data_IF_609099986494
#
_entry.id   IF_609099986494
#
_cell.length_a   1.000
_cell.length_b   1.000
_cell.length_c   1.000
_cell.angle_alpha   90.00
_cell.angle_beta   90.00
_cell.angle_gamma   90.00
#
_symmetry.space_group_name_H-M   'P 1'
#
loop_
_entity.id
_entity.type
_entity.pdbx_description
1 polymer ?
#
# COMPACT_ATOMS: atom_id res chain seq x y z
N UNK A 1 -22.24 -1.97 83.86
CA UNK A 1 -23.10 -3.27 83.31
C UNK A 1 -24.52 -2.94 82.87
N UNK A 2 -24.25 -1.87 81.58
CA UNK A 2 -25.34 -2.22 81.22
C UNK A 2 -25.40 -1.44 79.43
N UNK A 3 -25.58 -2.35 78.67
CA UNK A 3 -26.57 -2.59 77.53
C UNK A 3 -26.94 -1.61 76.72
N UNK A 4 -26.58 -2.42 75.31
CA UNK A 4 -27.00 -1.18 74.27
C UNK A 4 -28.39 -1.85 74.12
N UNK A 5 -29.13 -0.82 73.47
CA UNK A 5 -29.35 -1.17 71.45
C UNK A 5 -28.99 0.12 71.15
N UNK A 6 -29.55 0.16 69.70
CA UNK A 6 -30.31 0.46 68.66
C UNK A 6 -30.33 0.67 67.70
N UNK A 7 -30.28 0.00 66.73
CA UNK A 7 -30.63 -0.64 65.21
C UNK A 7 -30.46 0.70 64.29
N UNK A 8 -29.69 0.50 63.75
CA UNK A 8 -29.68 2.28 62.58
C UNK A 8 -29.31 1.59 61.03
N UNK A 9 -30.50 0.89 60.26
CA UNK A 9 -30.34 0.87 58.66
C UNK A 9 -30.78 2.27 58.16
N UNK A 10 -29.96 2.83 57.53
CA UNK A 10 -29.83 2.85 56.10
C UNK A 10 -28.36 3.12 55.20
N UNK A 11 -27.80 3.06 54.04
CA UNK A 11 -28.94 2.81 52.70
C UNK A 11 -27.68 2.29 51.97
N UNK A 12 -28.62 1.63 51.00
CA UNK A 12 -27.57 0.96 49.62
C UNK A 12 -27.49 2.45 48.95
N UNK A 13 -26.16 1.49 48.74
CA UNK A 13 -25.10 2.79 47.37
C UNK A 13 -25.80 2.86 46.27
N UNK A 14 -26.52 4.09 45.79
CA UNK A 14 -27.38 4.19 44.54
C UNK A 14 -26.48 4.06 43.17
N UNK A 15 -26.15 2.66 42.09
CA UNK A 15 -25.62 2.69 41.18
C UNK A 15 -25.88 3.99 40.64
N UNK A 16 -24.76 4.70 40.16
CA UNK A 16 -24.42 5.96 38.95
C UNK A 16 -24.51 5.16 37.82
N UNK A 17 -25.59 4.90 36.92
CA UNK A 17 -26.05 4.07 35.61
C UNK A 17 -25.16 5.48 35.11
N UNK A 18 -23.73 4.89 34.61
CA UNK A 18 -23.28 5.16 33.28
C UNK A 18 -24.10 5.94 32.41
N UNK A 19 -23.64 6.66 31.67
CA UNK A 19 -24.18 7.37 30.86
C UNK A 19 -23.50 6.54 29.46
N UNK A 20 -24.84 6.05 28.87
CA UNK A 20 -23.93 5.18 28.07
C UNK A 20 -23.50 5.92 26.92
N UNK A 21 -22.51 6.64 26.73
CA UNK A 21 -22.52 7.29 25.46
C UNK A 21 -22.56 6.53 24.26
N UNK A 22 -23.59 7.22 23.52
CA UNK A 22 -24.07 6.92 22.21
C UNK A 22 -23.01 5.82 21.39
N UNK A 23 -23.47 4.40 20.83
CA UNK A 23 -22.48 3.63 20.17
C UNK A 23 -22.55 4.78 18.83
N UNK A 24 -21.35 4.75 18.39
CA UNK A 24 -21.00 5.25 17.22
C UNK A 24 -22.08 4.57 16.31
N UNK A 25 -22.54 5.36 15.39
CA UNK A 25 -23.51 5.18 14.85
C UNK A 25 -22.95 4.43 13.84
N UNK A 26 -23.37 2.94 13.16
CA UNK A 26 -23.08 2.20 12.32
C UNK A 26 -23.52 3.06 10.92
N UNK A 27 -22.46 3.83 10.22
CA UNK A 27 -22.72 4.11 8.69
C UNK A 27 -23.06 2.97 8.22
N UNK A 28 -23.94 2.96 7.61
CA UNK A 28 -24.64 1.94 6.63
C UNK A 28 -22.80 1.55 5.78
N UNK A 29 -23.01 0.24 6.21
CA UNK A 29 -22.49 -0.57 5.07
C UNK A 29 -22.66 -0.73 3.37
N UNK A 30 -23.17 0.44 2.94
CA UNK A 30 -23.27 0.63 1.38
C UNK A 30 -21.92 0.05 0.88
N UNK A 31 -22.23 -1.28 1.01
CA UNK A 31 -20.81 -2.11 0.64
C UNK A 31 -19.75 -1.44 -0.12
N UNK A 32 -18.35 -1.24 0.24
CA UNK A 32 -17.25 -1.47 -0.48
C UNK A 32 -17.20 -2.45 -1.67
N UNK A 33 -18.01 -3.16 -1.46
CA UNK A 33 -18.29 -4.29 -2.90
C UNK A 33 -19.47 -4.07 -4.05
N UNK A 34 -20.55 -3.16 -3.46
CA UNK A 34 -20.93 -2.38 -4.45
C UNK A 34 -20.47 -1.42 -5.15
N UNK A 35 -19.45 -0.73 -4.77
CA UNK A 35 -18.98 0.37 -5.34
C UNK A 35 -17.99 -0.21 -6.55
N UNK A 36 -17.60 -1.41 -6.73
CA UNK A 36 -16.70 -2.20 -7.58
C UNK A 36 -17.06 -1.95 -8.93
N UNK A 37 -18.17 -1.52 -8.93
CA UNK A 37 -19.13 -1.21 -10.45
C UNK A 37 -18.62 0.27 -10.81
N UNK A 38 -18.67 0.89 -10.00
CA UNK A 38 -18.08 2.41 -10.29
C UNK A 38 -16.77 2.85 -10.64
N UNK A 39 -16.12 1.69 -9.74
CA UNK A 39 -14.95 1.85 -9.65
C UNK A 39 -14.38 1.39 -11.29
N UNK A 40 -14.72 0.02 -11.67
CA UNK A 40 -14.74 -0.44 -13.03
C UNK A 40 -14.95 0.66 -14.01
N UNK A 41 -15.78 1.36 -13.80
CA UNK A 41 -16.14 2.84 -14.89
C UNK A 41 -15.11 3.65 -15.61
N UNK A 42 -14.23 3.88 -14.41
CA UNK A 42 -13.15 4.76 -14.58
C UNK A 42 -12.01 3.85 -15.25
N UNK A 43 -11.96 2.87 -15.61
CA UNK A 43 -10.48 2.25 -16.34
C UNK A 43 -10.55 2.84 -17.26
N UNK A 44 -11.57 3.38 -18.03
CA UNK A 44 -10.99 3.81 -19.77
C UNK A 44 -10.80 5.60 -19.47
N UNK A 45 -11.27 5.88 -18.31
CA UNK A 45 -10.72 7.46 -17.83
C UNK A 45 -9.24 7.06 -17.51
N UNK A 46 -8.75 6.27 -17.03
CA UNK A 46 -7.32 6.21 -16.40
C UNK A 46 -6.30 6.34 -16.83
N UNK A 47 -6.34 4.70 -18.22
CA UNK A 47 -5.77 4.29 -18.77
C UNK A 47 -6.03 4.03 -20.35
N UNK A 48 -5.63 4.28 -21.86
CA UNK A 48 -5.95 3.36 -22.68
C UNK A 48 -5.07 1.65 -22.64
N UNK A 49 -4.21 1.43 -21.28
CA UNK A 49 -3.77 0.37 -21.76
C UNK A 49 -5.30 -0.83 -21.24
N UNK A 50 -5.45 -1.51 -21.91
CA UNK A 50 -6.80 -2.80 -21.56
C UNK A 50 -6.37 -3.70 -20.39
N UNK A 51 -5.14 -3.62 -20.21
CA UNK A 51 -4.72 -4.41 -18.84
C UNK A 51 -5.23 -3.65 -17.72
N UNK A 52 -5.23 -2.56 -17.39
CA UNK A 52 -5.54 -2.14 -16.48
C UNK A 52 -7.06 -2.05 -16.37
N UNK A 53 -7.78 -1.79 -17.15
CA UNK A 53 -9.34 -2.81 -17.05
C UNK A 53 -9.49 -3.99 -16.25
N UNK A 54 -8.60 -4.62 -16.92
CA UNK A 54 -8.47 -6.19 -16.48
C UNK A 54 -8.54 -6.52 -14.99
N UNK A 55 -7.47 -5.55 -14.33
CA UNK A 55 -6.70 -5.78 -13.19
C UNK A 55 -7.89 -5.09 -12.28
N UNK A 56 -9.10 -3.57 -12.61
CA UNK A 56 -9.99 -3.04 -12.19
C UNK A 56 -11.11 -3.72 -11.85
N UNK A 57 -11.18 -5.14 -12.47
CA UNK A 57 -12.57 -6.24 -12.23
C UNK A 57 -12.22 -7.16 -11.01
N UNK A 58 -10.91 -6.92 -10.16
CA UNK A 58 -11.10 -7.53 -9.04
C UNK A 58 -11.47 -6.86 -8.06
N UNK A 59 -11.56 -7.89 -7.16
CA UNK A 59 -12.68 -7.31 -5.73
C UNK A 59 -11.53 -6.75 -4.97
N UNK A 60 -12.52 -5.85 -4.26
CA UNK A 60 -12.25 -5.09 -2.82
C UNK A 60 -10.81 -4.18 -3.15
N UNK A 61 -10.98 -3.69 -4.51
CA UNK A 61 -9.78 -2.54 -4.97
C UNK A 61 -9.51 -2.03 -4.03
N UNK A 62 -10.60 -0.94 -3.49
CA UNK A 62 -9.99 0.54 -3.06
C UNK A 62 -9.59 -0.13 -1.42
N UNK A 63 -10.24 -1.67 -0.81
CA UNK A 63 -9.34 -2.09 0.73
C UNK A 63 -7.83 -2.54 0.23
N UNK A 64 -7.36 -3.47 -1.22
CA UNK A 64 -6.30 -3.96 -1.23
C UNK A 64 -5.48 -2.39 -1.77
N UNK A 65 -5.53 -1.85 -2.38
CA UNK A 65 -4.73 -0.51 -2.96
C UNK A 65 -4.51 0.12 -1.45
N UNK A 66 -5.47 0.61 -0.69
CA UNK A 66 -5.25 1.12 0.93
C UNK A 66 -4.23 0.61 1.80
N UNK A 67 -4.53 -0.70 1.86
CA UNK A 67 -3.48 -1.96 2.43
C UNK A 67 -1.89 -2.15 1.89
N UNK A 68 -2.09 -1.86 0.45
CA UNK A 68 -0.68 -2.04 -0.33
C UNK A 68 -0.15 -0.44 0.08
N UNK A 69 -0.67 0.40 -0.03
CA UNK A 69 -0.30 2.01 0.35
C UNK A 69 0.63 1.95 1.48
N UNK A 70 -0.47 1.40 2.67
CA UNK A 70 0.10 1.29 3.96
C UNK A 70 1.29 0.57 4.33
N UNK A 71 1.49 -0.69 3.16
CA UNK A 71 2.26 -1.40 4.22
C UNK A 71 3.97 -0.85 3.35
N UNK A 72 3.51 -0.07 1.74
CA UNK A 72 4.51 0.40 1.50
C UNK A 72 4.95 1.33 2.40
N UNK A 73 4.00 2.36 2.80
CA UNK A 73 4.94 3.12 3.73
C UNK A 73 5.67 3.28 5.12
N UNK A 74 5.09 1.51 5.06
CA UNK A 74 5.77 0.88 6.39
C UNK A 74 6.91 0.11 6.16
N UNK A 75 7.28 0.22 5.03
CA UNK A 75 8.44 -0.39 4.17
C UNK A 75 8.19 -2.14 3.68
N UNK A 76 6.96 -2.49 4.09
CA UNK A 76 6.23 -3.83 3.51
C UNK A 76 6.19 -3.65 2.17
N UNK A 77 6.91 -5.24 1.85
CA UNK A 77 6.18 -5.60 0.12
C UNK A 77 4.68 -5.22 -0.04
N UNK A 78 3.73 -4.80 -0.77
CA UNK A 78 2.96 -5.02 -1.15
C UNK A 78 2.11 -6.36 -1.87
N UNK A 79 3.12 -7.34 -1.88
CA UNK A 79 2.51 -9.01 -2.85
C UNK A 79 1.92 -9.39 -2.33
N UNK A 80 1.36 -9.89 -1.12
CA UNK A 80 -0.04 -9.97 -0.85
C UNK A 80 -1.37 -9.13 -1.39
N UNK A 81 -1.17 -8.27 -1.15
CA UNK A 81 -2.34 -7.47 -1.31
C UNK A 81 -2.55 -7.37 -2.99
N UNK A 82 -1.44 -7.34 -3.53
CA UNK A 82 -1.36 -7.25 -5.15
C UNK A 82 -1.17 -8.68 -5.84
N UNK A 83 -1.61 -9.48 -5.67
CA UNK A 83 -1.13 -10.85 -6.31
C UNK A 83 -1.62 -10.88 -7.61
N UNK A 84 -2.49 -10.09 -8.03
CA UNK A 84 -3.13 -10.21 -9.31
C UNK A 84 -2.00 -9.68 -10.38
N UNK A 85 -1.27 -8.90 -9.79
CA UNK A 85 -0.12 -8.30 -10.42
C UNK A 85 1.02 -8.94 -10.55
N UNK A 86 1.30 -10.26 -9.86
CA UNK A 86 1.94 -10.97 -9.84
C UNK A 86 2.62 -11.56 -11.58
N UNK A 87 3.93 -11.22 -11.54
CA UNK A 87 4.94 -11.47 -12.69
C UNK A 87 4.49 -13.14 -13.36
N UNK A 88 4.50 -13.52 -14.47
CA UNK A 88 5.03 -14.89 -15.00
C UNK A 88 5.64 -15.34 -15.11
N UNK A 89 5.87 -16.64 -14.75
CA UNK A 89 7.61 -17.59 -15.06
C UNK A 89 8.65 -16.88 -13.67
N UNK A 90 9.80 -17.89 -13.69
CA UNK A 90 10.49 -17.78 -12.33
C UNK A 90 11.50 -16.65 -12.23
N UNK A 91 11.79 -16.35 -11.56
CA UNK A 91 13.19 -15.68 -11.44
C UNK A 91 14.73 -16.38 -11.79
N UNK A 92 15.05 -16.09 -12.98
CA UNK A 92 16.56 -16.18 -12.92
C UNK A 92 17.53 -15.21 -12.84
N UNK A 93 18.75 -16.15 -12.87
CA UNK A 93 20.60 -15.78 -12.70
C UNK A 93 20.65 -16.14 -13.42
N UNK A 94 21.68 -15.09 -13.69
CA UNK A 94 23.05 -15.70 -15.04
C UNK A 94 24.64 -15.45 -14.23
N UNK A 95 25.66 -15.71 -14.69
CA UNK A 95 26.72 -15.65 -15.18
C UNK A 95 27.75 -14.62 -15.57
N UNK A 96 28.09 -13.52 -15.03
CA UNK A 96 28.87 -12.38 -15.56
C UNK A 96 30.23 -12.26 -14.89
N UNK A 97 31.27 -12.62 -15.96
CA UNK A 97 32.71 -12.94 -15.29
C UNK A 97 32.78 -13.45 -14.03
N UNK A 98 32.27 -14.60 -14.04
CA UNK A 98 32.51 -15.14 -12.39
C UNK A 98 31.62 -14.97 -11.06
N UNK A 99 30.74 -13.98 -11.64
CA UNK A 99 29.48 -13.34 -10.59
C UNK A 99 28.54 -14.11 -11.19
N UNK A 100 27.49 -14.96 -10.08
CA UNK A 100 26.25 -14.60 -10.14
C UNK A 100 25.28 -13.27 -10.16
N UNK A 101 24.52 -13.00 -11.19
CA UNK A 101 23.83 -11.42 -11.56
C UNK A 101 22.78 -11.67 -11.27
N UNK A 102 21.75 -10.91 -11.82
CA UNK A 102 20.09 -11.18 -11.91
C UNK A 102 19.86 -10.82 -13.46
N UNK A 103 19.47 -12.07 -13.94
CA UNK A 103 19.28 -12.34 -15.57
C UNK A 103 18.12 -10.76 -16.17
N UNK A 104 19.01 -9.97 -17.11
CA UNK A 104 17.60 -9.25 -17.61
C UNK A 104 16.02 -9.62 -17.56
N UNK A 105 15.92 -11.10 -18.18
CA UNK A 105 14.66 -11.70 -18.23
C UNK A 105 13.90 -11.85 -16.68
N UNK A 106 14.77 -11.68 -15.70
CA UNK A 106 13.74 -11.44 -14.27
C UNK A 106 13.11 -10.30 -14.24
N UNK A 107 13.39 -8.97 -14.48
CA UNK A 107 13.01 -7.80 -14.69
C UNK A 107 11.86 -7.71 -15.88
N UNK A 108 12.06 -8.41 -16.82
CA UNK A 108 11.43 -7.94 -17.70
C UNK A 108 9.57 -8.60 -17.70
N UNK A 109 9.63 -9.88 -16.61
CA UNK A 109 8.71 -9.76 -15.88
C UNK A 109 7.86 -9.18 -15.15
N UNK A 110 8.27 -7.95 -14.92
CA UNK A 110 7.49 -6.96 -14.63
C UNK A 110 7.44 -5.70 -15.81
N UNK A 111 7.33 -5.64 -16.65
CA UNK A 111 7.40 -4.78 -17.77
C UNK A 111 5.89 -4.84 -18.21
N UNK A 112 4.85 -5.75 -17.91
CA UNK A 112 3.26 -5.42 -17.82
C UNK A 112 3.07 -4.71 -17.16
N UNK A 113 3.73 -4.56 -15.49
CA UNK A 113 3.40 -3.55 -13.95
C UNK A 113 3.32 -2.36 -14.68
N UNK A 114 5.20 -2.02 -15.19
CA UNK A 114 5.87 -1.08 -15.49
C UNK A 114 5.09 -0.16 -16.58
N UNK A 115 4.54 -0.51 -17.58
CA UNK A 115 4.00 -0.04 -18.43
C UNK A 115 2.25 0.59 -18.20
N UNK A 116 1.23 -0.23 -17.73
CA UNK A 116 0.14 -0.09 -16.64
C UNK A 116 0.12 1.25 -15.86
N UNK A 117 1.34 1.08 -15.01
CA UNK A 117 1.34 1.83 -14.00
C UNK A 117 2.15 3.35 -15.25
N UNK A 118 3.00 3.36 -15.98
CA UNK A 118 3.38 4.64 -16.69
C UNK A 118 2.29 4.53 -17.66
N UNK A 119 1.36 4.41 -18.25
CA UNK A 119 0.43 4.64 -18.68
C UNK A 119 -1.07 5.43 -18.31
N UNK A 120 -1.04 5.44 -16.38
CA UNK A 120 -2.16 6.20 -16.16
C UNK A 120 -1.84 7.75 -16.34
N UNK A 121 -3.05 7.95 -16.89
CA UNK A 121 -3.31 9.44 -17.02
C UNK A 121 -3.31 10.41 -15.57
N UNK A 122 -2.87 11.18 -15.08
CA UNK A 122 -2.20 11.72 -14.06
C UNK A 122 -3.23 12.42 -13.42
N UNK A 123 -3.73 13.65 -14.32
CA UNK A 123 -5.14 13.73 -14.17
C UNK A 123 -7.12 13.21 -13.68
N UNK A 124 -6.69 12.49 -15.06
CA UNK A 124 -7.89 11.23 -14.37
C UNK A 124 -7.42 10.37 -13.39
N UNK A 125 -6.32 10.23 -13.08
CA UNK A 125 -5.89 9.73 -11.78
C UNK A 125 -6.22 10.78 -10.16
N UNK A 126 -5.63 11.94 -10.81
CA UNK A 126 -6.37 12.94 -9.87
C UNK A 126 -7.78 13.35 -9.20
N UNK A 127 -8.62 12.98 -10.29
CA UNK A 127 -10.14 13.39 -10.17
C UNK A 127 -10.94 11.62 -9.62
N UNK A 128 -10.39 10.92 -10.66
CA UNK A 128 -10.53 9.24 -9.67
C UNK A 128 -10.58 9.17 -8.15
N UNK A 129 -9.53 10.10 -8.07
CA UNK A 129 -8.47 9.65 -6.23
C UNK A 129 -9.52 10.54 -5.75
N UNK A 130 -10.20 11.75 -6.21
CA UNK A 130 -10.79 12.70 -5.44
C UNK A 130 -12.65 12.28 -5.12
N UNK A 131 -12.89 11.58 -6.21
CA UNK A 131 -14.16 10.81 -6.20
C UNK A 131 -14.25 9.65 -5.37
N UNK A 132 -13.30 8.84 -5.32
CA UNK A 132 -12.84 7.24 -4.33
C UNK A 132 -12.29 8.00 -3.21
N UNK A 133 -12.11 9.08 -2.68
CA UNK A 133 -11.60 9.68 -1.36
C UNK A 133 -12.09 9.42 -0.27
N UNK A 134 -13.83 9.50 0.26
CA UNK A 134 -14.46 8.97 1.02
C UNK A 134 -14.43 7.27 1.69
N UNK A 135 -14.10 6.32 0.32
CA UNK A 135 -14.31 4.87 0.23
C UNK A 135 -12.72 4.96 0.90
N UNK A 136 -11.72 5.27 0.29
CA UNK A 136 -9.96 5.43 0.90
C UNK A 136 -10.30 5.68 2.20
N UNK A 137 -10.70 6.99 2.34
CA UNK A 137 -10.53 6.96 4.34
C UNK A 137 -11.38 6.11 4.85
N UNK A 138 -12.13 5.59 4.54
CA UNK A 138 -13.30 4.37 5.51
C UNK A 138 -12.50 2.94 5.32
N UNK A 139 -11.78 2.81 4.07
CA UNK A 139 -10.80 1.67 4.20
C UNK A 139 -9.33 1.88 4.83
N UNK A 140 -8.61 2.87 4.79
CA UNK A 140 -7.73 3.52 5.80
C UNK A 140 -8.27 3.42 7.05
N UNK A 141 -9.19 3.89 7.87
CA UNK A 141 -9.55 3.74 9.23
C UNK A 141 -10.02 2.92 9.46
N UNK A 142 -9.86 1.75 9.06
CA UNK A 142 -9.83 0.01 9.58
C UNK A 142 -8.56 -0.58 9.60
N UNK A 143 -7.35 0.05 9.00
CA UNK A 143 -6.36 -0.48 9.14
C UNK A 143 -5.07 0.25 9.45
N UNK A 144 -5.28 2.00 9.77
CA UNK A 144 -4.42 2.79 10.30
C UNK A 144 -4.26 3.46 11.51
N UNK A 145 -3.67 3.55 12.21
CA UNK A 145 -2.72 4.35 13.33
C UNK A 145 -3.75 5.61 13.39
N UNK A 146 -4.64 5.60 14.61
CA UNK A 146 -5.30 6.53 15.14
C UNK A 146 -4.72 8.28 14.73
N UNK A 147 -5.09 8.76 13.91
CA UNK A 147 -4.60 10.17 13.32
C UNK A 147 -3.91 10.19 11.85
N UNK A 148 -4.02 9.14 11.74
CA UNK A 148 -2.96 8.82 10.52
C UNK A 148 -3.63 8.84 9.39
N UNK A 149 -3.58 9.75 8.43
CA UNK A 149 -4.60 9.87 7.16
C UNK A 149 -4.33 8.96 5.57
N UNK A 150 -5.12 8.39 5.06
CA UNK A 150 -4.45 7.87 3.78
C UNK A 150 -3.48 8.83 3.11
N UNK A 151 -3.54 10.17 2.75
CA UNK A 151 -3.31 11.12 1.82
C UNK A 151 -1.44 10.98 2.87
N UNK A 152 -1.20 11.33 3.78
CA UNK A 152 -0.04 11.34 4.84
C UNK A 152 0.98 9.80 4.53
N UNK A 153 0.20 8.66 4.35
CA UNK A 153 0.81 7.26 4.35
C UNK A 153 0.84 7.34 2.47
N UNK A 154 0.08 7.50 1.44
CA UNK A 154 0.17 7.65 0.32
C UNK A 154 1.93 8.62 -0.26
N UNK A 155 1.87 9.77 0.21
CA UNK A 155 2.69 10.60 0.43
C UNK A 155 4.29 9.70 1.06
N UNK A 156 4.21 9.17 2.27
CA UNK A 156 5.16 8.25 3.14
C UNK A 156 5.85 7.41 1.69
N UNK A 157 4.26 6.46 0.78
CA UNK A 157 4.92 5.47 0.39
C UNK A 157 5.45 5.90 -0.34
N UNK A 158 5.32 7.04 -1.59
CA UNK A 158 5.74 7.58 -2.46
C UNK A 158 7.42 8.23 -2.49
N UNK A 159 7.28 8.95 -1.28
CA UNK A 159 8.31 9.23 -0.71
C UNK A 159 9.46 7.48 -0.21
N UNK A 160 9.27 6.74 0.14
CA UNK A 160 9.92 5.62 0.58
C UNK A 160 10.38 4.83 -1.06
N UNK A 161 9.56 4.75 -2.09
CA UNK A 161 10.05 4.65 -3.00
C UNK A 161 10.90 5.04 -3.92
N UNK A 162 10.75 6.36 -3.89
CA UNK A 162 11.27 7.25 -4.69
C UNK A 162 13.29 7.08 -4.02
N UNK A 163 13.29 6.93 -3.06
CA UNK A 163 14.43 6.94 -2.03
C UNK A 163 15.10 5.59 -2.93
N UNK A 164 14.61 4.56 -3.51
CA UNK A 164 16.07 3.80 -3.83
C UNK A 164 16.17 4.36 -5.24
N UNK A 165 17.35 4.15 -4.78
CA UNK A 165 18.64 4.38 -6.47
C UNK A 165 18.30 3.63 -7.38
N UNK A 166 18.14 3.80 -9.05
CA UNK A 166 18.42 2.98 -10.00
C UNK A 166 19.54 2.20 -10.32
N UNK A 167 19.66 0.98 -9.99
CA UNK A 167 21.27 0.50 -10.33
C UNK A 167 21.43 0.29 -11.87
N UNK A 168 22.38 0.96 -11.82
CA UNK A 168 23.16 0.90 -13.44
C UNK A 168 23.64 -0.28 -13.27
N UNK A 169 23.99 -1.27 -14.60
CA UNK A 169 24.68 -2.37 -14.86
C UNK A 169 23.97 -3.64 -14.02
N UNK A 170 24.68 -4.20 -14.37
CA UNK A 170 24.32 -5.92 -13.44
C UNK A 170 24.30 -6.03 -12.09
N UNK A 171 23.30 -6.46 -11.30
CA UNK A 171 22.76 -6.84 -9.84
C UNK A 171 23.47 -7.96 -9.40
N UNK A 172 24.54 -8.12 -8.47
CA UNK A 172 25.14 -9.18 -8.05
C UNK A 172 24.27 -9.24 -7.15
N UNK A 173 23.92 -11.02 -6.95
CA UNK A 173 22.95 -11.75 -5.88
C UNK A 173 23.70 -12.88 -5.64
N UNK A 174 23.42 -13.14 -4.29
CA UNK A 174 23.77 -14.31 -3.91
C UNK A 174 23.07 -15.58 -3.14
N UNK A 175 22.96 -16.92 -3.18
CA UNK A 175 22.08 -17.91 -3.03
C UNK A 175 21.69 -17.31 -1.62
N UNK A 176 20.45 -17.82 -1.24
CA UNK A 176 19.99 -17.85 0.51
C UNK A 176 19.21 -18.57 0.66
N UNK A 177 19.39 -19.81 1.00
CA UNK A 177 18.58 -20.94 1.13
C UNK A 177 17.49 -21.11 -0.52
N UNK A 178 16.17 -21.13 -0.59
CA UNK A 178 15.46 -21.45 -2.12
C UNK A 178 15.92 -19.88 -2.64
N UNK A 179 15.58 -18.81 -2.16
CA UNK A 179 16.01 -17.54 -2.50
C UNK A 179 17.57 -16.83 -2.98
N UNK A 180 17.82 -15.35 -3.36
CA UNK A 180 18.35 -15.05 -4.20
C UNK A 180 18.70 -13.79 -3.05
N UNK A 181 19.75 -13.80 -2.54
CA UNK A 181 20.15 -11.75 -1.50
C UNK A 181 21.01 -11.07 -2.63
N UNK A 182 20.66 -10.15 -2.06
CA UNK A 182 21.83 -8.77 -2.86
C UNK A 182 23.10 -9.18 -2.52
N UNK A 183 23.88 -9.56 -2.82
CA UNK A 183 25.42 -9.16 -2.52
C UNK A 183 25.74 -8.11 -1.82
N UNK A 184 25.60 -6.40 -2.18
CA UNK A 184 26.01 -5.34 -1.81
C UNK A 184 24.89 -5.08 -0.44
N UNK A 185 25.80 -4.92 0.24
CA UNK A 185 24.75 -4.65 1.82
C UNK A 185 23.70 -3.71 1.51
N UNK A 186 24.13 -2.58 1.12
CA UNK A 186 23.25 -1.05 0.50
C UNK A 186 22.06 -1.49 -0.06
N UNK A 187 22.07 -2.32 -0.65
CA UNK A 187 20.90 -3.38 -1.82
C UNK A 187 20.44 -4.34 -0.79
N UNK A 188 20.67 -5.03 -0.13
CA UNK A 188 20.30 -6.04 1.59
C UNK A 188 19.44 -5.28 2.79
N UNK A 189 20.03 -4.56 2.53
CA UNK A 189 19.71 -3.72 3.56
C UNK A 189 18.25 -2.32 3.68
N UNK A 190 18.03 -2.47 2.27
CA UNK A 190 17.01 -2.04 1.77
C UNK A 190 15.52 -2.43 2.50
N UNK A 191 14.17 -2.07 2.89
CA UNK A 191 12.99 -2.48 3.14
C UNK A 191 12.43 -3.18 2.60
N UNK A 192 11.91 -4.19 2.39
CA UNK A 192 10.63 -4.99 1.44
C UNK A 192 10.47 -4.38 0.48
N UNK A 193 9.44 -3.37 0.37
CA UNK A 193 8.84 -2.47 -0.35
C UNK A 193 10.22 -2.29 -1.43
N UNK A 194 11.12 -1.75 -0.86
CA UNK A 194 12.50 -0.90 -1.69
C UNK A 194 12.97 -2.52 -2.72
N UNK A 195 13.15 -3.48 -1.69
CA UNK A 195 13.91 -4.72 -2.57
C UNK A 195 12.70 -5.03 -3.53
N UNK A 196 11.79 -5.19 -3.17
CA UNK A 196 10.60 -5.25 -4.66
C UNK A 196 11.05 -4.41 -5.40
N UNK A 197 10.77 -3.13 -5.53
CA UNK A 197 10.87 -2.39 -6.40
C UNK A 197 12.18 -2.55 -7.38
N UNK A 198 13.14 -2.86 -6.88
CA UNK A 198 14.46 -3.13 -7.34
C UNK A 198 14.38 -4.48 -7.96
N UNK A 199 13.73 -5.59 -7.70
CA UNK A 199 13.30 -6.86 -8.41
C UNK A 199 12.98 -6.63 -9.91
N UNK A 200 12.26 -5.29 -10.19
CA UNK A 200 11.73 -5.10 -11.33
C UNK A 200 12.83 -4.94 -12.39
N UNK A 201 13.97 -4.21 -11.90
CA UNK A 201 14.50 -3.83 -12.68
C UNK A 201 15.17 -2.68 -13.04
N UNK A 202 16.08 -1.14 -13.64
CA UNK A 202 16.12 -0.28 -13.62
C UNK A 202 15.37 0.72 -14.70
N UNK A 203 14.78 -0.14 -15.53
CA UNK A 203 13.65 0.25 -17.24
C UNK A 203 12.75 0.41 -16.25
N UNK A 204 12.00 -0.79 -15.04
CA UNK A 204 11.26 -0.61 -14.95
C UNK A 204 10.48 0.18 -13.37
N UNK A 205 11.43 0.80 -13.04
CA UNK A 205 11.93 1.95 -11.37
C UNK A 205 11.52 2.72 -12.28
N UNK A 206 12.45 3.40 -13.40
CA UNK A 206 12.54 4.89 -13.95
C UNK A 206 10.95 5.31 -14.45
N UNK A 207 9.83 3.84 -14.96
CA UNK A 207 8.68 4.30 -15.31
C UNK A 207 7.99 4.69 -14.02
N UNK A 208 7.84 3.74 -13.04
CA UNK A 208 6.91 3.39 -11.98
C UNK A 208 7.50 5.00 -11.25
N UNK A 209 9.05 4.98 -10.79
CA UNK A 209 9.29 6.33 -10.01
C UNK A 209 8.54 7.40 -11.03
N UNK A 210 9.02 7.79 -11.99
CA UNK A 210 8.05 8.70 -12.94
C UNK A 210 7.00 9.22 -12.85
N UNK A 211 6.44 7.87 -12.97
CA UNK A 211 4.38 8.17 -12.71
C UNK A 211 4.60 8.45 -10.90
N UNK A 212 5.27 8.03 -9.62
CA UNK A 212 4.76 8.19 -8.35
C UNK A 212 5.27 10.03 -7.99
N UNK A 213 6.19 10.61 -9.23
CA UNK A 213 6.40 11.70 -8.79
C UNK A 213 5.10 12.74 -9.52
N UNK A 214 4.85 12.24 -10.93
CA UNK A 214 3.54 12.97 -11.61
C UNK A 214 2.52 13.02 -10.11
N UNK A 215 2.07 11.54 -9.92
CA UNK A 215 1.29 11.60 -8.84
C UNK A 215 0.81 12.32 -7.90
N UNK A 216 2.51 12.38 -6.80
CA UNK A 216 2.70 13.22 -6.12
C UNK A 216 2.49 14.51 -6.54
N UNK A 217 2.97 15.17 -7.55
CA UNK A 217 2.30 16.78 -7.44
C UNK A 217 0.96 16.86 -7.74
N UNK A 218 0.34 16.18 -9.08
CA UNK A 218 -1.41 16.24 -9.07
C UNK A 218 -1.86 15.85 -8.05
N UNK A 219 -1.59 15.02 -7.08
CA UNK A 219 -3.17 14.93 -5.79
C UNK A 219 -1.87 16.13 -5.07
N UNK A 220 -1.33 16.75 -5.11
CA UNK A 220 -0.99 17.92 -4.04
C UNK A 220 -0.82 17.44 -2.61
N UNK A 221 0.12 16.04 -2.19
CA UNK A 221 0.06 15.15 -1.37
C UNK A 221 0.92 16.19 -0.16
N UNK A 222 0.55 16.03 1.21
CA UNK A 222 1.53 16.83 2.01
C UNK A 222 2.82 16.25 2.10
N UNK A 223 3.33 17.23 2.64
CA UNK A 223 5.55 16.69 2.89
C UNK A 223 5.23 15.42 3.92
N UNK A 224 5.59 15.02 3.77
CA UNK A 224 6.62 13.85 4.23
C UNK A 224 7.18 14.44 6.13
N UNK A 225 6.98 14.48 7.00
CA UNK A 225 7.87 15.11 8.21
C UNK A 225 8.53 13.66 8.47
N UNK A 226 9.77 14.50 8.45
CA UNK A 226 11.37 13.99 9.05
C UNK A 226 10.83 13.61 10.30
N UNK A 227 11.14 12.11 10.29
CA UNK A 227 10.61 11.10 11.60
C UNK A 227 12.49 10.80 12.05
#
# INVERSE_FOLDING_TARGET
MESQPTDAVPAAPTERVADVAPAPATVPEVSLTEQDAEIRSHASQLSPDPELARWMNEKDLVRRFTAAVTSIAEGASPRTMLGFLAPTGAFSVTEVDGTTVIDPASYARYDTVARVIGSIDTQSAASVYRELKPLIDQANAEIAPPGQTFNSSLSAAIQHLLKVPVQEGPVEVIPEGALHAYAAPELEDLSPAQKHLLRMGPKNMRLIQAKLRDLKSSLGLPPVADR
#
